data_IF_387146715190
#
_entry.id   IF_387146715190
#
_cell.length_a   1.000
_cell.length_b   1.000
_cell.length_c   1.000
_cell.angle_alpha   90.00
_cell.angle_beta   90.00
_cell.angle_gamma   90.00
#
_symmetry.space_group_name_H-M   'P 1'
#
loop_
_entity.id
_entity.type
_entity.pdbx_description
1 polymer ?
#
# COMPACT_ATOMS: atom_id res chain seq x y z
N UNK A 1 -25.17 -36.95 -2.92
CA UNK A 1 -25.06 -36.39 -1.34
C UNK A 1 -25.70 -36.20 -0.47
N UNK A 2 -26.03 -36.65 0.87
CA UNK A 2 -26.80 -36.65 1.43
C UNK A 2 -26.52 -34.71 1.97
N UNK A 3 -27.76 -34.31 2.77
CA UNK A 3 -27.77 -32.67 3.04
C UNK A 3 -26.53 -32.01 4.01
N UNK A 4 -25.89 -30.87 3.98
CA UNK A 4 -24.62 -30.81 4.37
C UNK A 4 -23.45 -30.11 3.88
N UNK A 5 -22.47 -29.56 4.70
CA UNK A 5 -21.34 -29.17 3.80
C UNK A 5 -20.37 -30.59 3.25
N UNK A 6 -20.10 -30.30 2.12
CA UNK A 6 -19.44 -31.73 1.76
C UNK A 6 -18.25 -30.85 1.32
N UNK A 7 -17.21 -31.46 1.45
CA UNK A 7 -15.51 -30.90 0.77
C UNK A 7 -14.57 -32.06 -0.08
N UNK A 8 -14.98 -31.39 -1.32
CA UNK A 8 -14.34 -32.83 -2.60
C UNK A 8 -12.38 -31.97 -3.04
N UNK A 9 -11.67 -32.76 -2.77
CA UNK A 9 -10.46 -32.13 -2.82
C UNK A 9 -10.40 -33.18 -4.18
N UNK A 10 -9.29 -32.51 -5.32
CA UNK A 10 -9.22 -33.11 -6.45
C UNK A 10 -8.04 -32.41 -6.93
N UNK A 11 -6.54 -33.58 -7.26
CA UNK A 11 -5.33 -32.85 -7.52
C UNK A 11 -4.81 -32.62 -8.80
N UNK A 12 -4.80 -31.86 -9.34
CA UNK A 12 -4.46 -31.61 -10.46
C UNK A 12 -2.91 -31.08 -10.90
N UNK A 13 -2.68 -31.98 -12.03
CA UNK A 13 -1.04 -31.34 -12.26
C UNK A 13 -1.11 -30.79 -13.67
N UNK A 14 -0.45 -29.40 -14.05
CA UNK A 14 -0.31 -28.97 -15.18
C UNK A 14 1.35 -29.04 -15.40
N UNK A 15 1.40 -29.58 -16.53
CA UNK A 15 2.89 -29.82 -17.03
C UNK A 15 3.53 -28.76 -18.06
N UNK A 16 4.27 -28.39 -17.31
CA UNK A 16 5.12 -27.11 -17.95
C UNK A 16 4.55 -25.66 -18.10
N UNK A 17 3.34 -25.64 -16.62
CA UNK A 17 2.92 -24.49 -15.83
C UNK A 17 3.78 -23.41 -16.55
N UNK A 18 3.01 -22.46 -17.03
CA UNK A 18 3.20 -20.85 -17.29
C UNK A 18 3.44 -20.07 -15.72
N UNK A 19 4.01 -19.61 -15.12
CA UNK A 19 4.26 -19.07 -14.11
C UNK A 19 3.63 -17.35 -13.98
N UNK A 20 2.74 -16.98 -13.03
CA UNK A 20 2.46 -15.95 -13.16
C UNK A 20 4.12 -14.70 -11.97
N UNK A 21 3.87 -14.09 -12.69
CA UNK A 21 5.04 -13.03 -12.88
C UNK A 21 4.39 -11.51 -12.69
N UNK A 22 5.03 -10.72 -12.06
CA UNK A 22 4.94 -8.88 -12.06
C UNK A 22 5.67 -8.74 -13.45
N UNK A 23 4.72 -7.85 -13.56
CA UNK A 23 4.93 -7.29 -15.07
C UNK A 23 6.62 -6.66 -15.26
N UNK A 24 6.82 -6.26 -14.43
CA UNK A 24 8.22 -5.94 -14.46
C UNK A 24 9.39 -7.14 -14.18
N UNK A 25 9.45 -8.15 -14.62
CA UNK A 25 10.49 -9.27 -14.40
C UNK A 25 9.55 -10.37 -15.28
N UNK A 26 8.60 -10.08 -15.80
CA UNK A 26 8.09 -11.49 -16.42
C UNK A 26 6.61 -11.18 -17.09
N UNK A 27 6.25 -12.51 -17.27
CA UNK A 27 4.36 -12.24 -18.00
C UNK A 27 3.81 -12.94 -16.66
N UNK A 28 2.23 -11.79 -16.59
CA UNK A 28 1.28 -12.33 -15.93
C UNK A 28 0.37 -13.33 -15.99
N UNK A 29 0.93 -14.56 -16.54
CA UNK A 29 0.06 -15.36 -16.91
C UNK A 29 -0.57 -16.13 -16.12
N UNK A 30 -2.19 -16.17 -16.43
CA UNK A 30 -3.09 -16.33 -15.83
C UNK A 30 -3.42 -17.77 -16.29
N UNK A 31 -4.48 -18.44 -15.62
CA UNK A 31 -5.51 -20.10 -15.97
C UNK A 31 -6.79 -19.62 -15.50
N UNK A 32 -7.59 -20.14 -16.29
CA UNK A 32 -9.09 -19.92 -15.76
C UNK A 32 -9.63 -21.64 -15.15
N UNK A 33 -9.63 -21.70 -14.09
CA UNK A 33 -10.60 -22.88 -13.65
C UNK A 33 -11.97 -22.91 -13.17
N UNK A 34 -12.77 -23.95 -14.53
CA UNK A 34 -14.29 -24.37 -14.32
C UNK A 34 -14.51 -25.37 -14.07
N UNK A 35 -15.21 -24.83 -12.85
CA UNK A 35 -15.74 -26.09 -11.58
C UNK A 35 -17.38 -26.42 -11.91
N UNK A 36 -17.77 -27.49 -12.29
CA UNK A 36 -19.23 -28.10 -12.24
C UNK A 36 -19.66 -29.08 -11.63
N UNK A 37 -20.97 -28.84 -10.90
CA UNK A 37 -21.01 -30.18 -10.49
C UNK A 37 -22.29 -30.71 -11.37
N UNK A 38 -22.20 -31.70 -11.44
CA UNK A 38 -23.60 -32.45 -12.22
C UNK A 38 -23.85 -34.02 -12.17
N UNK A 39 -25.19 -33.79 -11.82
CA UNK A 39 -25.64 -35.45 -11.66
C UNK A 39 -26.47 -36.07 -13.33
N UNK A 40 -26.37 -36.79 -13.71
CA UNK A 40 -27.55 -37.75 -14.94
C UNK A 40 -27.36 -36.49 -15.89
N UNK A 41 -26.38 -35.72 -16.41
CA UNK A 41 -26.22 -34.88 -17.18
C UNK A 41 -26.99 -33.28 -16.78
N UNK A 42 -27.50 -33.32 -15.83
CA UNK A 42 -28.22 -31.82 -15.41
C UNK A 42 -26.54 -31.38 -14.63
N UNK A 43 -26.57 -30.18 -15.13
CA UNK A 43 -25.63 -29.26 -14.26
C UNK A 43 -26.52 -28.45 -13.17
N UNK A 44 -25.75 -28.78 -11.51
CA UNK A 44 -26.58 -28.02 -10.58
C UNK A 44 -25.85 -26.73 -10.43
N UNK A 45 -24.90 -26.66 -10.51
CA UNK A 45 -23.52 -25.21 -10.32
C UNK A 45 -22.37 -25.32 -11.22
N UNK A 46 -22.57 -24.51 -11.31
CA UNK A 46 -21.06 -23.43 -12.19
C UNK A 46 -20.42 -22.49 -11.42
N UNK A 47 -19.17 -22.72 -11.26
CA UNK A 47 -18.06 -21.72 -10.89
C UNK A 47 -17.06 -21.53 -11.84
N UNK A 48 -16.78 -19.96 -12.33
CA UNK A 48 -15.04 -19.54 -12.78
C UNK A 48 -14.29 -19.16 -11.67
N UNK A 49 -13.31 -19.21 -12.06
CA UNK A 49 -12.33 -18.25 -10.92
C UNK A 49 -10.84 -18.28 -12.03
N UNK A 50 -10.34 -17.07 -11.77
CA UNK A 50 -9.06 -17.09 -12.31
C UNK A 50 -7.85 -16.92 -11.47
N UNK A 51 -6.77 -17.55 -11.49
CA UNK A 51 -5.83 -18.13 -10.70
C UNK A 51 -4.55 -17.73 -11.16
N UNK A 52 -3.18 -17.55 -10.62
CA UNK A 52 -1.88 -17.75 -11.55
C UNK A 52 -1.15 -18.64 -10.71
N UNK A 53 -0.58 -19.53 -11.24
CA UNK A 53 0.66 -20.16 -10.35
C UNK A 53 1.99 -19.19 -10.00
N UNK A 54 2.34 -19.24 -9.25
CA UNK A 54 3.38 -18.91 -8.42
C UNK A 54 3.72 -19.49 -6.79
N UNK A 55 4.92 -19.33 -6.55
CA UNK A 55 5.68 -19.30 -5.07
C UNK A 55 5.65 -17.71 -4.70
N UNK A 56 5.72 -17.25 -3.40
CA UNK A 56 5.80 -16.71 -2.82
C UNK A 56 6.41 -16.82 -1.30
N UNK A 57 7.49 -16.23 -1.08
CA UNK A 57 8.83 -16.68 0.04
C UNK A 57 8.77 -15.56 0.56
N UNK A 58 9.28 -15.41 2.31
CA UNK A 58 10.23 -14.10 2.23
C UNK A 58 11.63 -14.47 3.38
N UNK A 59 12.80 -14.13 2.36
CA UNK A 59 13.59 -14.21 3.37
C UNK A 59 14.00 -13.02 4.32
N UNK A 60 15.32 -13.42 5.11
CA UNK A 60 16.09 -12.19 5.95
C UNK A 60 16.52 -11.29 5.56
N UNK A 61 16.59 -9.89 5.25
CA UNK A 61 17.71 -8.93 4.56
C UNK A 61 18.61 -9.46 4.98
N UNK A 62 19.62 -8.94 3.88
CA UNK A 62 21.39 -9.24 3.96
C UNK A 62 21.28 -7.70 4.82
N UNK A 63 22.46 -8.12 5.62
CA UNK A 63 23.37 -7.08 6.21
C UNK A 63 21.98 -6.40 7.31
N UNK A 64 21.23 -6.97 7.72
CA UNK A 64 20.40 -7.27 8.98
C UNK A 64 20.44 -8.52 10.16
N UNK A 65 20.73 -8.66 11.37
CA UNK A 65 21.03 -9.48 12.56
C UNK A 65 18.98 -9.89 12.63
N UNK A 66 18.90 -11.04 13.29
CA UNK A 66 17.44 -11.71 13.91
C UNK A 66 17.71 -10.95 15.15
N UNK A 67 18.95 -10.28 15.76
CA UNK A 67 18.52 -9.67 16.88
C UNK A 67 18.44 -7.86 16.32
N UNK A 68 18.58 -7.24 15.46
CA UNK A 68 18.04 -6.28 14.97
C UNK A 68 16.46 -5.95 14.59
N UNK A 69 15.91 -7.18 13.92
CA UNK A 69 14.92 -7.12 13.00
C UNK A 69 14.33 -8.65 13.74
N UNK A 70 12.84 -8.67 13.83
CA UNK A 70 12.08 -9.68 14.18
C UNK A 70 11.49 -10.51 13.10
N UNK A 71 11.33 -9.71 11.54
CA UNK A 71 10.72 -10.21 10.51
C UNK A 71 11.28 -10.28 9.42
N UNK A 72 11.36 -11.58 8.49
CA UNK A 72 12.34 -11.11 7.45
C UNK A 72 11.52 -10.56 6.01
N UNK A 73 11.94 -9.13 5.78
CA UNK A 73 11.44 -8.48 4.81
C UNK A 73 12.03 -8.47 3.13
N UNK A 74 12.78 -9.53 2.76
CA UNK A 74 13.06 -10.02 1.86
C UNK A 74 12.24 -10.24 0.81
N UNK A 75 11.56 -10.17 -0.47
CA UNK A 75 10.22 -10.88 -1.03
C UNK A 75 10.77 -11.42 -2.00
N UNK A 76 10.74 -12.65 -2.10
CA UNK A 76 10.33 -13.57 -3.11
C UNK A 76 9.41 -14.06 -3.91
N UNK A 77 9.38 -14.13 -5.61
CA UNK A 77 8.32 -14.46 -6.27
C UNK A 77 9.10 -15.62 -7.30
N UNK A 78 8.86 -17.02 -7.62
CA UNK A 78 9.05 -17.77 -7.92
C UNK A 78 10.67 -18.21 -7.86
N UNK A 79 10.90 -17.74 -6.42
CA UNK A 79 12.41 -17.98 -6.36
C UNK A 79 13.65 -16.85 -6.17
N UNK A 80 12.81 -15.71 -7.24
CA UNK A 80 13.44 -14.16 -7.68
C UNK A 80 13.07 -12.81 -6.61
N UNK A 81 14.21 -12.49 -6.09
CA UNK A 81 14.04 -11.71 -5.21
C UNK A 81 13.24 -10.06 -6.14
N UNK A 82 12.55 -9.63 -5.37
CA UNK A 82 12.41 -8.13 -5.80
C UNK A 82 12.33 -7.27 -4.91
N UNK A 83 12.10 -5.80 -5.69
CA UNK A 83 12.24 -4.65 -4.67
C UNK A 83 11.34 -4.15 -4.61
N UNK A 84 10.02 -4.17 -4.00
CA UNK A 84 8.96 -3.23 -3.81
C UNK A 84 9.17 -1.78 -4.16
N UNK A 85 8.58 -1.45 -5.22
CA UNK A 85 8.43 0.00 -5.70
C UNK A 85 6.69 -0.22 -5.46
N UNK A 86 6.67 0.43 -4.43
CA UNK A 86 5.12 0.38 -3.41
C UNK A 86 4.13 1.99 -3.54
N UNK A 87 3.32 1.69 -3.75
CA UNK A 87 2.58 3.40 -3.03
C UNK A 87 1.23 2.54 -2.06
N UNK A 88 1.10 3.66 -1.37
CA UNK A 88 0.12 3.37 -0.32
C UNK A 88 -1.65 3.55 -1.40
N UNK A 89 -2.31 2.85 -1.24
CA UNK A 89 -3.67 3.19 -2.64
C UNK A 89 -3.89 4.14 -2.42
N UNK A 90 -4.37 4.60 -1.04
CA UNK A 90 -5.16 6.14 -0.44
C UNK A 90 -5.87 6.07 0.78
N UNK A 91 -5.78 6.75 1.30
CA UNK A 91 -6.84 6.77 2.51
C UNK A 91 -8.09 6.34 2.17
N UNK A 92 -8.73 5.49 1.31
CA UNK A 92 -10.02 5.16 0.89
C UNK A 92 -9.97 4.97 -0.49
N UNK A 93 -10.95 3.94 -1.12
CA UNK A 93 -11.06 3.57 -2.17
C UNK A 93 -11.19 4.90 -2.93
N UNK A 94 -11.01 5.16 -4.36
CA UNK A 94 -11.15 5.83 -5.45
C UNK A 94 -12.05 6.80 -5.11
N UNK A 95 -13.25 7.12 -4.77
CA UNK A 95 -14.41 7.54 -4.44
C UNK A 95 -14.48 7.46 -3.14
N UNK A 96 -14.71 8.37 -1.92
CA UNK A 96 -15.66 8.29 -0.90
C UNK A 96 -17.11 7.68 -0.88
N UNK A 97 -17.67 7.19 -1.94
CA UNK A 97 -18.42 7.04 -2.38
C UNK A 97 -18.81 5.85 -3.15
N UNK A 98 -18.29 4.83 -2.10
CA UNK A 98 -17.30 3.63 -2.76
C UNK A 98 -18.45 2.87 -4.12
N UNK A 99 -19.52 2.60 -4.07
CA UNK A 99 -20.26 2.30 -5.07
C UNK A 99 -20.34 3.53 -6.69
N UNK A 100 -19.76 4.22 -6.39
CA UNK A 100 -19.74 4.91 -7.60
C UNK A 100 -18.43 4.76 -8.50
N UNK A 101 -18.01 4.08 -8.02
CA UNK A 101 -16.07 3.67 -8.49
C UNK A 101 -16.20 3.05 -10.16
N UNK A 102 -16.10 3.17 -11.62
CA UNK A 102 -16.46 2.33 -12.26
C UNK A 102 -15.05 1.48 -12.43
N UNK A 103 -15.37 0.44 -13.07
CA UNK A 103 -14.37 -0.45 -13.90
C UNK A 103 -13.44 0.38 -14.41
N UNK A 104 -13.39 1.00 -15.23
CA UNK A 104 -12.77 1.98 -16.12
C UNK A 104 -11.58 2.88 -15.16
N UNK A 105 -12.80 3.40 -13.74
CA UNK A 105 -11.66 4.54 -13.33
C UNK A 105 -10.36 3.35 -12.79
N UNK A 106 -11.10 2.18 -11.77
CA UNK A 106 -10.37 1.43 -11.87
C UNK A 106 -8.70 1.17 -12.53
N UNK A 107 -9.45 0.39 -13.85
CA UNK A 107 -8.33 0.02 -14.93
C UNK A 107 -7.40 0.70 -15.19
N UNK A 108 -7.90 2.34 -15.63
CA UNK A 108 -6.89 3.50 -15.68
C UNK A 108 -5.98 4.21 -14.48
N UNK A 109 -6.60 4.06 -13.10
CA UNK A 109 -5.65 3.78 -11.89
C UNK A 109 -4.65 3.30 -11.57
N UNK A 110 -4.85 1.63 -12.00
CA UNK A 110 -4.17 0.41 -11.82
C UNK A 110 -2.75 0.81 -13.30
N UNK A 111 -3.57 1.56 -14.47
CA UNK A 111 -2.63 1.36 -15.32
C UNK A 111 -1.74 2.53 -14.94
N UNK A 112 -1.89 3.37 -14.33
CA UNK A 112 -1.19 4.89 -14.08
C UNK A 112 0.07 4.16 -12.87
N UNK A 113 -0.28 3.14 -12.20
CA UNK A 113 0.89 2.93 -11.29
C UNK A 113 1.87 2.18 -11.75
N UNK A 114 1.53 1.47 -13.21
CA UNK A 114 2.59 0.28 -13.97
C UNK A 114 3.06 1.34 -14.83
N UNK A 115 2.65 2.60 -15.20
CA UNK A 115 3.31 3.68 -15.84
C UNK A 115 3.90 4.74 -15.15
N UNK A 116 3.65 4.73 -13.77
CA UNK A 116 4.56 5.20 -12.88
C UNK A 116 6.20 4.08 -12.62
N UNK A 117 5.82 2.49 -12.97
CA UNK A 117 7.20 1.80 -12.82
C UNK A 117 6.68 1.09 -11.54
N UNK A 118 5.62 1.21 -10.74
CA UNK A 118 5.55 0.77 -9.25
C UNK A 118 4.89 -0.50 -9.50
N UNK A 119 5.71 -1.71 -9.28
CA UNK A 119 5.59 -3.16 -8.89
C UNK A 119 4.36 -3.58 -7.56
N UNK A 120 3.95 -2.72 -7.19
CA UNK A 120 3.38 -3.23 -5.45
C UNK A 120 2.35 -2.30 -5.51
N UNK A 121 1.26 -2.36 -4.86
CA UNK A 121 -0.09 -1.42 -4.21
C UNK A 121 0.07 -1.88 -2.43
N UNK A 122 0.14 -1.00 -1.66
CA UNK A 122 -0.44 -1.22 -0.53
C UNK A 122 -1.61 -0.57 -0.10
N UNK A 123 -2.40 -1.89 0.06
CA UNK A 123 -4.00 -1.63 0.94
C UNK A 123 -3.41 -1.48 2.52
N UNK A 124 -3.44 -0.34 2.69
CA UNK A 124 -3.08 -0.08 4.12
C UNK A 124 -4.53 0.35 5.15
N UNK A 125 -4.27 0.15 6.38
CA UNK A 125 -5.24 -0.32 7.68
C UNK A 125 -6.29 0.61 7.71
N UNK A 126 -6.13 1.44 7.43
CA UNK A 126 -7.01 2.93 6.76
C UNK A 126 -7.99 2.41 5.85
N UNK A 127 -7.50 2.36 5.36
CA UNK A 127 -7.94 1.80 3.95
C UNK A 127 -9.62 0.51 4.05
N UNK A 128 -10.55 0.70 3.69
CA UNK A 128 -11.46 -0.78 3.96
C UNK A 128 -10.87 -1.77 3.06
N UNK A 129 -10.92 -3.20 3.68
CA UNK A 129 -11.15 -3.83 2.12
C UNK A 129 -11.06 -3.74 0.71
N UNK A 130 -10.57 -3.69 -0.10
CA UNK A 130 -10.66 -3.60 -1.17
C UNK A 130 -11.72 -4.22 -2.15
N UNK A 131 -12.30 -4.40 -3.15
CA UNK A 131 -13.27 -4.43 -3.97
C UNK A 131 -12.21 -5.95 -4.94
N UNK A 132 -13.40 -7.30 -5.18
CA UNK A 132 -12.80 -7.97 -5.93
C UNK A 132 -12.10 -8.00 -7.16
N UNK A 133 -12.76 -6.78 -8.08
CA UNK A 133 -12.26 -5.86 -9.09
C UNK A 133 -10.91 -5.48 -9.38
N UNK A 134 -10.26 -5.30 -7.57
CA UNK A 134 -9.32 -4.63 -7.71
C UNK A 134 -8.25 -5.31 -8.08
N UNK A 135 -8.38 -6.41 -7.41
CA UNK A 135 -7.34 -7.78 -7.19
C UNK A 135 -7.43 -8.27 -8.38
N UNK A 136 -8.33 -8.62 -9.36
CA UNK A 136 -8.42 -9.32 -10.62
C UNK A 136 -7.57 -8.07 -11.99
N UNK A 137 -7.53 -6.71 -11.80
CA UNK A 137 -6.95 -5.98 -12.79
C UNK A 137 -5.48 -5.70 -12.17
N UNK A 138 -5.17 -5.77 -10.61
CA UNK A 138 -4.15 -6.13 -10.66
C UNK A 138 -3.43 -7.53 -11.06
N UNK A 139 -4.12 -8.33 -10.78
CA UNK A 139 -3.79 -9.60 -11.83
C UNK A 139 -3.18 -9.76 -12.70
N UNK A 140 -4.37 -9.03 -13.61
CA UNK A 140 -3.99 -9.32 -15.20
C UNK A 140 -2.90 -7.92 -15.51
N UNK A 141 -2.69 -7.20 -14.64
CA UNK A 141 -1.73 -5.74 -14.78
C UNK A 141 0.02 -6.64 -14.32
N UNK A 142 -0.05 -7.32 -13.88
CA UNK A 142 1.23 -8.19 -13.19
C UNK A 142 1.35 -6.80 -12.00
N UNK A 143 0.50 -6.46 -11.18
CA UNK A 143 0.89 -5.35 -10.02
C UNK A 143 0.74 -6.25 -8.63
N UNK A 144 1.64 -6.20 -8.23
CA UNK A 144 1.57 -7.29 -6.49
C UNK A 144 1.11 -6.31 -5.98
N UNK A 145 0.29 -6.92 -4.82
CA UNK A 145 -0.57 -6.60 -3.72
C UNK A 145 -0.01 -6.68 -2.24
N UNK A 146 0.41 -5.62 -1.49
CA UNK A 146 0.44 -5.73 0.06
C UNK A 146 -0.77 -5.80 0.83
N UNK A 147 -1.11 -6.64 1.30
CA UNK A 147 -2.91 -6.25 1.83
C UNK A 147 -2.79 -6.31 3.25
N UNK A 148 -3.48 -5.13 4.08
CA UNK A 148 -3.71 -5.26 5.30
C UNK A 148 -5.10 -6.35 5.67
N UNK A 149 -5.33 -7.33 6.08
CA UNK A 149 -6.43 -8.06 5.54
C UNK A 149 -7.37 -7.36 6.39
N UNK A 150 -7.94 -6.53 7.49
CA UNK A 150 -8.91 -5.88 8.24
C UNK A 150 -8.39 -4.60 8.38
N UNK A 151 -8.96 -3.58 8.12
CA UNK A 151 -8.82 -2.36 8.16
C UNK A 151 -8.47 -1.75 10.23
N UNK A 152 -7.69 -2.40 10.44
CA UNK A 152 -7.05 -1.82 11.59
C UNK A 152 -6.22 -1.08 11.26
N UNK A 153 -6.45 0.34 11.74
CA UNK A 153 -5.82 1.52 11.76
C UNK A 153 -5.74 1.94 13.51
N UNK A 154 -4.61 2.27 13.64
CA UNK A 154 -4.74 3.63 15.11
C UNK A 154 -5.34 3.70 15.82
N UNK A 155 -5.39 2.30 16.57
CA UNK A 155 -6.48 2.47 17.90
C UNK A 155 -6.42 1.36 19.14
N UNK A 156 -7.19 1.26 20.02
CA UNK A 156 -7.46 -0.11 20.72
C UNK A 156 -8.24 -0.79 20.27
N UNK A 157 -7.99 -2.05 20.59
CA UNK A 157 -8.85 -3.26 20.51
C UNK A 157 -9.40 -3.27 21.64
N UNK A 158 -11.00 -3.96 21.67
CA UNK A 158 -11.90 -4.54 22.73
C UNK A 158 -11.22 -5.95 23.49
N UNK A 159 -10.88 -5.84 24.31
CA UNK A 159 -10.14 -7.45 25.05
C UNK A 159 -11.53 -8.07 25.49
N UNK A 160 -12.63 -8.59 25.11
CA UNK A 160 -13.81 -9.36 24.84
C UNK A 160 -13.17 -10.16 23.88
N UNK A 161 -13.33 -11.69 23.85
CA UNK A 161 -12.92 -12.30 23.21
C UNK A 161 -14.09 -12.81 22.51
N UNK A 162 -15.41 -12.11 22.20
CA UNK A 162 -16.23 -12.15 21.43
C UNK A 162 -15.98 -11.46 20.05
N UNK A 163 -15.39 -10.44 20.30
CA UNK A 163 -15.23 -9.21 19.46
C UNK A 163 -14.31 -9.84 19.03
N UNK A 164 -12.83 -9.97 19.58
CA UNK A 164 -11.83 -10.57 18.75
C UNK A 164 -11.79 -12.18 17.92
N UNK A 165 -13.12 -12.70 18.38
CA UNK A 165 -13.39 -14.32 17.68
C UNK A 165 -14.16 -13.32 15.98
N UNK A 166 -14.64 -12.44 16.39
CA UNK A 166 -15.70 -12.06 15.24
C UNK A 166 -14.58 -11.04 14.20
N UNK A 167 -13.64 -10.60 14.88
CA UNK A 167 -12.59 -10.11 13.93
C UNK A 167 -11.79 -10.83 12.69
N UNK A 168 -11.53 -12.10 13.71
CA UNK A 168 -10.47 -12.90 13.07
C UNK A 168 -11.44 -13.66 12.09
N UNK A 169 -12.78 -13.86 12.57
CA UNK A 169 -13.46 -14.65 11.69
C UNK A 169 -13.58 -13.89 10.27
N UNK A 170 -14.12 -12.86 10.31
CA UNK A 170 -13.65 -11.37 9.13
C UNK A 170 -12.68 -11.76 8.21
N UNK A 171 -11.37 -11.44 8.88
CA UNK A 171 -10.23 -11.58 8.49
C UNK A 171 -9.71 -12.79 7.67
N UNK A 172 -10.93 -14.18 8.54
CA UNK A 172 -10.88 -15.53 7.58
C UNK A 172 -11.42 -15.59 6.14
N UNK A 173 -12.55 -14.85 6.50
CA UNK A 173 -14.09 -14.57 5.25
C UNK A 173 -13.30 -14.01 3.96
N UNK A 174 -12.34 -12.79 4.48
CA UNK A 174 -11.40 -11.82 3.65
C UNK A 174 -10.80 -12.74 2.41
N UNK A 175 -9.77 -13.54 3.79
CA UNK A 175 -8.53 -14.20 2.91
C UNK A 175 -9.19 -15.54 2.01
N UNK A 176 -10.19 -16.17 2.67
CA UNK A 176 -10.69 -17.19 1.85
C UNK A 176 -11.59 -16.38 0.05
N UNK A 177 -11.87 -15.49 0.18
CA UNK A 177 -12.12 -14.64 -1.12
C UNK A 177 -11.32 -14.36 -1.65
N UNK A 178 -10.23 -13.73 -1.29
CA UNK A 178 -9.23 -13.26 -2.21
C UNK A 178 -7.74 -14.23 -2.54
N UNK A 179 -7.75 -15.45 -2.12
CA UNK A 179 -6.66 -16.39 -1.95
C UNK A 179 -5.94 -16.83 -3.23
N UNK A 180 -7.14 -16.69 -3.93
CA UNK A 180 -6.88 -17.40 -5.79
C UNK A 180 -6.03 -16.48 -6.47
N UNK A 181 -5.88 -14.85 -5.91
CA UNK A 181 -5.14 -14.14 -6.75
C UNK A 181 -3.32 -13.84 -6.39
N UNK A 182 -3.18 -14.11 -7.64
CA UNK A 182 -1.98 -14.19 -7.80
C UNK A 182 -1.20 -12.77 -7.09
N UNK A 183 -1.92 -11.99 -7.66
CA UNK A 183 -1.30 -10.42 -7.01
C UNK A 183 -1.32 -10.75 -5.63
N UNK A 184 -2.12 -10.78 -4.65
CA UNK A 184 -1.70 -10.69 -3.31
C UNK A 184 -0.42 -11.60 -2.58
N UNK A 185 1.18 -10.89 -2.29
CA UNK A 185 1.91 -11.42 -1.90
C UNK A 185 2.60 -11.11 -0.83
N UNK A 186 1.85 -10.17 0.07
CA UNK A 186 1.70 -10.27 1.56
C UNK A 186 0.52 -10.06 2.26
N UNK A 187 0.42 -10.19 3.48
CA UNK A 187 -0.42 -10.19 4.29
C UNK A 187 0.12 -9.56 5.58
N UNK A 188 -0.93 -8.16 5.95
CA UNK A 188 -0.54 -7.62 7.36
C UNK A 188 -1.87 -7.46 8.26
N UNK A 189 -1.57 -7.31 9.28
CA UNK A 189 -2.22 -7.18 10.34
C UNK A 189 -2.96 -5.87 10.40
N UNK A 190 -2.12 -5.08 10.98
CA UNK A 190 -2.83 -3.55 11.98
C UNK A 190 -1.85 -2.52 10.96
N UNK A 191 -1.89 -1.88 11.30
CA UNK A 191 -1.32 -0.29 10.83
C UNK A 191 -1.50 0.87 11.80
N UNK A 192 -0.12 0.97 12.56
CA UNK A 192 0.23 1.79 13.59
C UNK A 192 -0.46 1.59 14.85
N UNK A 193 -0.78 0.37 15.28
CA UNK A 193 -1.65 -0.24 16.16
C UNK A 193 -0.90 0.23 17.46
N UNK A 194 0.94 -0.18 17.01
CA UNK A 194 1.61 0.41 18.75
C UNK A 194 1.57 1.64 19.00
N UNK A 195 1.20 2.54 17.95
CA UNK A 195 1.38 4.23 17.58
C UNK A 195 0.45 4.39 19.14
N UNK A 196 -0.68 3.87 19.40
CA UNK A 196 -1.87 4.34 20.35
C UNK A 196 -2.26 3.04 21.20
N UNK A 197 -1.74 1.76 21.31
CA UNK A 197 -2.29 0.70 21.77
C UNK A 197 -1.85 1.20 23.55
N UNK A 198 -2.82 0.67 24.31
CA UNK A 198 -2.62 1.04 25.86
C UNK A 198 -1.99 -0.12 26.67
N UNK A 199 -2.10 -1.31 25.62
CA UNK A 199 -1.67 -2.39 25.91
C UNK A 199 -1.20 -3.30 24.91
N UNK A 200 0.27 -3.31 24.75
CA UNK A 200 1.36 -3.30 23.86
C UNK A 200 0.87 -4.95 23.50
N UNK A 201 1.58 -5.67 24.79
CA UNK A 201 1.24 -7.61 24.75
C UNK A 201 -0.15 -7.63 24.05
N UNK A 202 -0.69 -7.35 24.87
CA UNK A 202 -2.79 -7.90 24.26
C UNK A 202 -2.53 -7.32 22.64
N UNK A 203 -1.52 -6.41 22.13
CA UNK A 203 -2.12 -5.98 20.76
C UNK A 203 -1.26 -6.73 19.58
N UNK A 204 -0.03 -7.42 20.50
CA UNK A 204 1.23 -7.88 20.00
C UNK A 204 -0.09 -9.66 19.87
N UNK A 205 -0.14 -10.18 21.23
CA UNK A 205 -0.85 -11.54 21.38
C UNK A 205 -1.70 -11.55 20.48
N UNK A 206 -2.92 -10.80 19.99
CA UNK A 206 -4.64 -10.41 19.11
C UNK A 206 -3.65 -10.79 17.52
N UNK A 207 -2.66 -9.84 17.12
CA UNK A 207 -2.05 -9.58 15.66
C UNK A 207 -1.22 -11.04 15.60
N UNK A 208 -0.81 -11.85 16.10
CA UNK A 208 0.26 -12.88 15.97
C UNK A 208 -0.67 -14.10 15.67
N UNK A 209 -2.42 -13.93 16.76
CA UNK A 209 -3.37 -14.63 16.66
C UNK A 209 -4.16 -14.87 15.70
N UNK A 210 -4.22 -13.60 15.23
CA UNK A 210 -4.95 -13.28 13.69
C UNK A 210 -3.74 -13.75 12.75
N UNK A 211 -2.65 -13.28 12.21
CA UNK A 211 -2.12 -13.98 11.55
C UNK A 211 -1.75 -15.97 11.30
N UNK A 212 -1.49 -16.36 12.26
CA UNK A 212 -1.79 -17.80 12.40
C UNK A 212 -2.98 -17.88 12.06
N UNK A 213 -4.19 -17.47 12.77
CA UNK A 213 -5.37 -17.93 11.45
C UNK A 213 -5.38 -17.81 10.60
N UNK A 214 -4.70 -17.10 9.85
CA UNK A 214 -5.01 -16.12 8.34
C UNK A 214 -4.08 -17.08 7.35
N UNK A 215 -2.91 -17.40 7.83
CA UNK A 215 -2.05 -18.29 7.45
C UNK A 215 -2.68 -19.88 7.34
N UNK A 216 -3.34 -20.26 7.82
CA UNK A 216 -4.01 -21.77 7.93
C UNK A 216 -4.88 -21.51 6.95
N UNK A 217 -5.43 -20.80 6.09
CA UNK A 217 -6.21 -20.74 5.05
C UNK A 217 -5.24 -20.38 3.53
N UNK A 218 -4.58 -19.58 3.92
CA UNK A 218 -3.57 -19.23 2.62
C UNK A 218 -1.98 -19.44 2.90
N UNK A 219 -1.36 -19.98 2.36
CA UNK A 219 0.49 -19.70 2.22
C UNK A 219 0.98 -18.96 1.82
N UNK A 220 1.11 -17.91 2.42
CA UNK A 220 1.29 -16.49 2.21
C UNK A 220 2.04 -15.80 3.22
N UNK A 221 3.29 -14.83 3.53
CA UNK A 221 3.80 -14.33 4.44
C UNK A 221 2.57 -13.46 5.24
N UNK A 222 3.28 -13.59 6.18
CA UNK A 222 2.57 -12.63 7.31
C UNK A 222 3.38 -11.52 8.29
N UNK A 223 3.19 -10.40 8.52
CA UNK A 223 3.69 -9.40 9.48
C UNK A 223 2.46 -8.74 10.26
N UNK A 224 2.44 -8.97 11.60
CA UNK A 224 1.69 -8.01 12.34
C UNK A 224 0.94 -6.62 12.17
N UNK A 225 2.47 -5.97 12.36
CA UNK A 225 1.74 -4.54 12.19
C UNK A 225 2.69 -3.77 11.45
N UNK A 226 2.58 -2.47 10.73
CA UNK A 226 3.09 -1.45 10.28
C UNK A 226 3.06 0.03 10.87
N UNK A 227 4.34 0.54 11.63
CA UNK A 227 5.38 0.26 11.70
C UNK A 227 5.68 -0.62 12.92
N UNK A 228 6.70 -1.17 13.13
CA UNK A 228 6.81 -2.07 14.31
C UNK A 228 8.29 -1.53 14.99
N UNK A 229 8.43 0.06 14.96
CA UNK A 229 10.02 0.98 15.50
C UNK A 229 9.50 1.41 16.92
N UNK A 230 8.43 2.06 17.04
CA UNK A 230 7.82 2.78 18.18
C UNK A 230 7.89 1.80 19.63
N UNK A 231 8.08 2.72 20.47
CA UNK A 231 8.18 2.37 21.99
C UNK A 231 7.39 1.09 22.73
N UNK A 232 6.26 1.78 22.21
CA UNK A 232 5.19 0.27 22.91
C UNK A 232 5.22 -1.29 21.82
N UNK A 233 5.70 -0.97 20.44
CA UNK A 233 6.52 -2.50 20.08
C UNK A 233 7.37 -3.02 20.66
N UNK A 234 8.54 -2.16 20.93
CA UNK A 234 9.81 -2.56 21.62
C UNK A 234 9.20 -3.07 23.03
N UNK A 235 8.61 -2.30 24.02
CA UNK A 235 8.00 -3.17 24.54
C UNK A 235 7.35 -3.93 24.79
N UNK A 236 6.30 -4.32 23.87
CA UNK A 236 5.49 -5.63 23.29
C UNK A 236 6.95 -6.81 22.90
N UNK A 237 7.92 -6.67 22.80
CA UNK A 237 9.47 -7.64 22.12
C UNK A 237 9.82 -7.25 21.08
N UNK A 238 9.44 -6.44 20.07
CA UNK A 238 9.69 -6.46 18.52
C UNK A 238 11.54 -5.99 18.29
N UNK A 239 12.03 -6.17 18.09
CA UNK A 239 13.20 -5.35 17.58
C UNK A 239 13.21 -4.02 16.95
N UNK A 240 14.39 -3.31 17.39
CA UNK A 240 14.32 -1.94 16.96
C UNK A 240 14.66 -1.63 15.58
N UNK A 241 15.11 -2.17 14.72
CA UNK A 241 15.38 -1.93 13.50
C UNK A 241 14.13 -2.87 12.05
N UNK A 242 13.38 -3.04 12.88
CA UNK A 242 12.04 -3.31 12.50
C UNK A 242 11.60 -2.08 10.89
N UNK A 243 10.30 -2.66 10.11
CA UNK A 243 9.69 -1.61 8.72
C UNK A 243 9.37 -0.16 9.61
N UNK A 244 9.67 0.95 9.15
CA UNK A 244 9.60 2.18 9.65
C UNK A 244 8.69 3.10 8.59
N UNK A 245 7.75 4.10 9.13
CA UNK A 245 7.40 5.16 8.86
C UNK A 245 7.95 6.16 8.60
N UNK A 246 8.29 6.59 7.33
CA UNK A 246 9.48 7.78 7.11
C UNK A 246 8.34 8.92 6.68
N UNK A 247 7.39 9.07 7.76
CA UNK A 247 6.82 10.51 8.30
C UNK A 247 7.70 11.35 9.02
N UNK A 248 8.71 11.57 9.46
CA UNK A 248 8.87 12.07 10.20
C UNK A 248 9.67 13.43 9.91
N UNK A 249 9.94 13.22 8.43
CA UNK A 249 10.73 14.17 7.95
C UNK A 249 9.47 15.64 7.47
N UNK A 250 8.40 14.82 7.19
CA UNK A 250 6.68 16.05 6.71
C UNK A 250 6.56 16.84 8.00
N UNK A 251 6.63 15.92 9.29
CA UNK A 251 5.89 16.39 10.33
C UNK A 251 7.34 17.31 11.09
N UNK A 252 8.35 17.58 10.92
CA UNK A 252 9.49 18.50 11.30
C UNK A 252 10.18 18.85 10.26
N UNK A 253 9.73 18.91 9.06
CA UNK A 253 10.11 19.56 7.83
C UNK A 253 10.44 21.00 8.46
N UNK A 254 11.69 21.38 8.16
CA UNK A 254 12.60 22.83 8.98
C UNK A 254 13.15 22.45 10.01
N UNK A 255 13.54 21.04 10.52
CA UNK A 255 14.62 20.61 11.76
C UNK A 255 15.38 20.36 11.29
N UNK A 256 15.79 20.06 9.84
CA UNK A 256 16.90 19.36 9.75
C UNK A 256 16.72 19.30 7.81
N UNK A 257 18.24 19.63 7.61
CA UNK A 257 18.20 19.14 5.70
C UNK A 257 17.44 17.99 5.31
N UNK A 258 17.04 17.76 4.23
CA UNK A 258 16.10 16.67 3.91
C UNK A 258 17.11 15.53 3.39
N UNK A 259 18.47 15.62 2.97
CA UNK A 259 19.53 14.57 2.68
C UNK A 259 19.97 14.08 3.95
N UNK A 260 20.22 14.66 4.67
CA UNK A 260 20.60 14.31 5.99
C UNK A 260 19.82 13.73 6.50
N UNK A 261 18.31 14.17 7.13
CA UNK A 261 17.76 12.89 7.41
C UNK A 261 17.21 11.66 6.73
N UNK A 262 17.31 11.82 5.36
CA UNK A 262 17.10 10.57 4.54
C UNK A 262 18.62 9.86 4.84
N UNK A 263 19.52 9.97 4.50
CA UNK A 263 20.67 9.31 5.01
C UNK A 263 20.66 8.43 6.58
N UNK A 264 20.08 9.31 7.51
CA UNK A 264 19.45 7.96 8.64
C UNK A 264 19.24 7.38 8.76
N UNK A 265 17.81 6.97 7.25
CA UNK A 265 17.48 5.89 7.48
C UNK A 265 18.01 4.68 7.15
N UNK A 266 18.08 3.58 7.58
CA UNK A 266 18.57 2.11 7.64
C UNK A 266 18.00 1.39 8.53
N UNK A 267 16.24 0.68 6.93
CA UNK A 267 15.78 -0.01 7.71
C UNK A 267 15.35 -1.37 6.73
N UNK A 268 14.61 -2.27 6.97
CA UNK A 268 14.53 -2.94 5.82
C UNK A 268 13.45 -3.11 4.92
N UNK A 269 12.86 -2.51 5.21
CA UNK A 269 11.58 -1.61 4.11
C UNK A 269 10.80 -0.30 4.76
N UNK A 270 10.51 0.16 4.23
CA UNK A 270 9.78 1.26 4.13
C UNK A 270 8.35 1.74 4.21
N UNK A 271 7.30 1.28 4.25
CA UNK A 271 6.15 0.70 4.40
C UNK A 271 5.30 2.28 4.16
N UNK A 272 5.62 3.42 4.43
CA UNK A 272 5.11 4.46 3.38
C UNK A 272 6.54 5.84 4.28
N UNK A 273 5.98 6.43 2.75
CA UNK A 273 6.60 7.81 2.94
C UNK A 273 5.68 8.83 2.95
N UNK A 274 5.48 9.69 3.00
CA UNK A 274 4.26 10.40 3.06
C UNK A 274 4.95 12.31 2.85
N UNK A 275 4.73 12.83 1.74
CA UNK A 275 4.80 14.08 1.53
C UNK A 275 3.68 15.09 0.66
N UNK A 276 3.52 16.17 0.75
CA UNK A 276 2.55 16.57 0.70
C UNK A 276 2.88 17.36 -0.54
N UNK A 277 1.24 18.11 -1.39
CA UNK A 277 1.43 18.21 -2.55
C UNK A 277 -0.07 18.98 -2.85
N UNK A 278 -0.08 19.97 -3.89
CA UNK A 278 -1.51 20.58 -4.45
C UNK A 278 -1.69 19.85 -5.37
N UNK A 279 -3.14 19.48 -6.21
CA UNK A 279 -3.38 19.24 -7.17
C UNK A 279 -3.05 20.29 -8.47
N UNK A 280 -2.90 20.05 -9.68
CA UNK A 280 -3.38 20.89 -10.65
C UNK A 280 -3.86 22.30 -10.94
N UNK A 281 -3.93 23.04 -11.15
CA UNK A 281 -4.78 24.27 -10.80
C UNK A 281 -5.72 24.09 -11.81
N UNK A 282 -6.13 23.31 -12.64
CA UNK A 282 -7.77 22.86 -13.27
C UNK A 282 -8.71 22.21 -11.90
N UNK A 283 -7.79 21.17 -11.64
CA UNK A 283 -8.26 20.29 -10.42
C UNK A 283 -8.89 21.30 -9.70
N UNK A 284 -7.91 21.82 -8.90
CA UNK A 284 -8.57 22.90 -7.67
C UNK A 284 -9.67 23.68 -7.87
N UNK A 285 -9.69 24.41 -9.59
CA UNK A 285 -11.09 25.08 -9.56
C UNK A 285 -12.20 24.35 -9.77
N UNK A 286 -11.99 23.12 -9.70
CA UNK A 286 -12.86 22.46 -9.34
C UNK A 286 -13.85 22.15 -8.20
N UNK A 287 -13.70 22.48 -7.28
CA UNK A 287 -13.27 22.07 -5.75
C UNK A 287 -13.51 23.53 -4.62
N UNK A 288 -12.40 24.22 -5.38
CA UNK A 288 -11.89 25.10 -4.50
C UNK A 288 -12.81 26.98 -4.93
N UNK A 289 -14.09 27.35 -3.54
CA UNK A 289 -14.54 28.74 -4.27
C UNK A 289 -13.41 29.72 -4.69
N UNK A 290 -13.78 30.50 -5.94
CA UNK A 290 -13.22 31.38 -6.92
C UNK A 290 -12.64 32.32 -6.35
N UNK A 291 -13.26 33.32 -4.96
CA UNK A 291 -12.58 34.06 -4.16
C UNK A 291 -11.55 32.88 -3.24
N UNK A 292 -11.65 32.36 -2.92
CA UNK A 292 -10.44 31.01 -2.30
C UNK A 292 -9.30 30.61 -2.93
N UNK A 293 -8.84 30.74 -4.04
CA UNK A 293 -8.01 30.31 -5.10
C UNK A 293 -6.70 30.75 -5.32
N UNK A 294 -7.06 31.95 -4.86
CA UNK A 294 -5.27 32.73 -4.58
C UNK A 294 -5.96 34.16 -4.10
N UNK A 295 -5.48 34.15 -2.75
CA UNK A 295 -4.24 33.94 -2.24
C UNK A 295 -5.27 32.99 -1.44
N UNK A 296 -4.51 31.19 -0.80
CA UNK A 296 -5.48 30.30 -0.41
C UNK A 296 -6.47 30.79 0.73
N UNK A 297 -7.61 30.58 0.34
CA UNK A 297 -8.87 30.52 1.75
C UNK A 297 -9.15 29.62 2.48
N UNK A 298 -10.05 29.95 3.59
CA UNK A 298 -10.48 28.87 4.30
C UNK A 298 -10.18 27.40 4.28
N UNK A 299 -11.24 27.35 2.57
CA UNK A 299 -11.84 26.38 2.11
C UNK A 299 -10.22 25.17 2.08
N UNK A 300 -9.11 25.83 1.96
CA UNK A 300 -8.03 25.00 1.64
C UNK A 300 -7.72 24.02 2.64
N UNK A 301 -7.35 24.19 3.89
CA UNK A 301 -7.26 23.73 4.94
C UNK A 301 -8.66 22.94 5.80
N UNK A 302 -9.69 24.07 6.05
CA UNK A 302 -10.55 23.38 6.41
C UNK A 302 -11.67 22.25 5.98
N UNK A 303 -11.59 22.30 5.02
CA UNK A 303 -12.36 21.65 3.86
C UNK A 303 -11.51 19.92 2.79
N UNK A 304 -10.13 20.53 2.59
CA UNK A 304 -9.40 19.74 1.56
C UNK A 304 -7.98 19.38 2.79
N UNK A 305 -7.63 19.44 4.17
CA UNK A 305 -6.85 19.46 4.42
C UNK A 305 -5.56 19.88 3.88
N UNK A 306 -5.11 20.72 3.63
CA UNK A 306 -4.19 21.58 2.65
C UNK A 306 -3.44 22.26 4.17
N UNK A 307 -2.23 21.38 4.50
CA UNK A 307 -1.28 22.17 5.36
C UNK A 307 0.03 23.11 4.51
N UNK A 308 -0.13 24.47 4.65
CA UNK A 308 0.01 25.25 3.91
C UNK A 308 1.60 25.93 4.63
N UNK A 309 1.61 25.73 5.71
CA UNK A 309 3.23 25.45 6.58
C UNK A 309 3.67 24.59 6.11
N UNK A 310 3.38 23.67 5.53
CA UNK A 310 4.15 22.37 5.60
C UNK A 310 4.50 22.27 3.82
N UNK A 311 3.66 22.98 3.01
CA UNK A 311 3.65 23.05 1.68
C UNK A 311 4.67 24.25 1.49
N UNK A 312 4.67 25.33 2.02
CA UNK A 312 5.46 26.25 2.10
C UNK A 312 7.47 25.87 2.38
N UNK A 313 6.76 25.09 3.83
CA UNK A 313 8.25 24.68 4.43
C UNK A 313 8.84 23.80 2.96
N UNK A 314 8.31 23.07 2.41
CA UNK A 314 9.09 22.19 1.62
C UNK A 314 9.04 22.81 0.50
N UNK A 315 8.94 23.49 -0.59
CA UNK A 315 9.24 24.82 -1.10
C UNK A 315 10.25 25.36 -0.61
N UNK A 316 10.30 25.67 0.44
CA UNK A 316 11.89 26.27 1.00
C UNK A 316 12.70 25.62 1.06
N UNK A 317 13.06 24.60 1.58
CA UNK A 317 14.02 23.39 1.60
C UNK A 317 14.37 23.32 0.02
N UNK A 318 13.44 23.11 -0.69
CA UNK A 318 13.98 22.39 -1.95
C UNK A 318 14.25 23.62 -3.18
N UNK A 319 13.97 24.75 -2.86
CA UNK A 319 13.99 26.19 -3.67
C UNK A 319 14.73 27.07 -2.89
N UNK A 320 14.55 27.68 -1.78
CA UNK A 320 14.80 28.36 -0.68
C UNK A 320 14.37 29.95 -0.84
N UNK A 321 13.10 28.89 -1.45
CA UNK A 321 11.80 29.99 -1.35
C UNK A 321 10.55 29.62 -1.08
N UNK A 322 9.09 29.94 -0.55
CA UNK A 322 8.14 29.68 -0.16
C UNK A 322 7.13 29.36 -1.61
N UNK A 323 7.54 30.07 -2.55
CA UNK A 323 6.93 29.97 -3.77
C UNK A 323 5.57 30.61 -3.69
N UNK A 324 5.12 31.96 -2.99
CA UNK A 324 3.55 32.16 -2.98
C UNK A 324 3.56 33.64 -3.76
N UNK A 325 3.83 33.49 -5.27
CA UNK A 325 4.22 34.38 -6.00
C UNK A 325 2.90 34.34 -6.90
N UNK A 326 2.28 33.38 -7.25
CA UNK A 326 1.01 33.04 -7.62
C UNK A 326 0.55 31.45 -7.41
N UNK A 327 -0.68 31.42 -8.05
CA UNK A 327 -1.40 30.09 -8.28
C UNK A 327 -0.80 29.26 -8.43
N UNK A 328 -0.18 29.42 -10.07
CA UNK A 328 0.69 28.34 -10.97
C UNK A 328 2.01 27.92 -10.31
N UNK A 329 2.69 28.99 -9.53
CA UNK A 329 3.74 29.11 -9.13
C UNK A 329 3.92 27.98 -8.13
N UNK A 330 3.05 28.13 -7.08
CA UNK A 330 2.95 27.62 -5.82
C UNK A 330 2.25 26.15 -6.32
N UNK A 331 1.01 25.82 -6.85
CA UNK A 331 1.29 24.63 -7.40
C UNK A 331 2.44 23.93 -8.10
N UNK A 332 2.94 24.41 -9.00
CA UNK A 332 3.82 23.78 -9.80
C UNK A 332 5.17 23.54 -8.98
N UNK A 333 5.37 24.79 -7.97
CA UNK A 333 6.36 24.25 -6.64
C UNK A 333 5.97 23.08 -5.98
N UNK A 334 5.21 23.26 -5.42
CA UNK A 334 4.44 22.08 -4.11
C UNK A 334 4.73 20.49 -4.94
N UNK A 335 4.22 20.54 -6.27
CA UNK A 335 4.74 19.20 -6.97
C UNK A 335 5.87 19.03 -7.20
N UNK A 336 6.76 19.66 -7.41
CA UNK A 336 8.03 19.54 -8.12
C UNK A 336 8.77 19.33 -6.89
N UNK A 337 8.96 19.91 -5.69
CA UNK A 337 9.24 19.50 -4.21
C UNK A 337 9.04 18.01 -3.55
N UNK A 338 7.75 17.79 -3.65
CA UNK A 338 7.32 16.54 -3.85
C UNK A 338 7.78 15.40 -4.36
N UNK A 339 7.94 15.73 -5.50
CA UNK A 339 8.70 14.47 -6.89
C UNK A 339 10.72 14.43 -5.91
N UNK A 340 11.01 15.80 -5.71
CA UNK A 340 12.44 16.01 -5.58
C UNK A 340 12.43 14.80 -4.14
N UNK A 341 11.30 15.57 -3.00
CA UNK A 341 11.67 14.16 -2.20
C UNK A 341 11.42 12.82 -2.20
N UNK A 342 10.67 12.10 -2.87
CA UNK A 342 10.45 11.14 -3.42
C UNK A 342 11.48 10.64 -3.78
N UNK A 343 12.01 11.81 -5.22
CA UNK A 343 12.91 10.86 -5.92
C UNK A 343 14.57 10.58 -5.28
N UNK A 344 14.82 11.44 -4.17
CA UNK A 344 15.44 11.70 -3.08
C UNK A 344 15.87 10.04 -2.31
N UNK A 345 14.55 10.16 -1.73
CA UNK A 345 14.42 9.19 -0.90
C UNK A 345 14.58 7.61 -1.47
N UNK A 346 13.91 7.40 -2.96
CA UNK A 346 13.56 6.28 -3.88
C UNK A 346 15.04 5.61 -3.71
N UNK A 347 15.88 6.73 -4.33
CA UNK A 347 17.33 6.40 -4.94
C UNK A 347 18.41 5.78 -3.83
N UNK A 348 17.64 6.72 -2.78
CA UNK A 348 18.73 5.99 -1.50
C UNK A 348 18.31 4.72 -0.98
N UNK A 349 16.64 4.28 -0.89
CA UNK A 349 16.26 2.97 -0.73
C UNK A 349 16.71 2.24 -1.46
N UNK A 350 16.68 2.26 -2.93
CA UNK A 350 17.58 1.31 -3.86
C UNK A 350 18.60 1.25 -4.08
N UNK A 351 19.42 2.29 -3.60
CA UNK A 351 21.20 2.08 -3.71
C UNK A 351 21.25 1.16 -2.53
N UNK A 352 20.63 0.84 -1.21
CA UNK A 352 20.80 0.26 -0.15
C UNK A 352 20.82 -1.32 -0.64
N UNK A 353 20.01 -1.59 -1.82
CA UNK A 353 19.83 -2.60 -1.73
C UNK A 353 20.96 -4.12 -2.12
N UNK A 354 20.76 -5.06 -1.61
CA UNK A 354 19.89 -5.95 -0.74
C UNK A 354 19.37 -5.89 0.61
N UNK A 355 20.00 -4.92 1.16
CA UNK A 355 19.89 -4.56 2.62
C UNK A 355 18.24 -4.29 3.26
N UNK A 356 17.73 -3.04 2.13
CA UNK A 356 16.53 -2.49 2.22
C UNK A 356 15.61 -2.75 0.58
N UNK A 357 14.45 -3.67 1.21
CA UNK A 357 13.51 -4.65 0.31
C UNK A 357 12.56 -3.64 -0.68
N UNK A 358 11.74 -2.57 0.05
CA UNK A 358 11.12 -1.71 -0.54
C UNK A 358 10.64 -0.27 0.32
N UNK A 359 9.80 0.13 -0.67
CA UNK A 359 9.71 1.19 0.32
C UNK A 359 8.06 1.57 -0.92
N UNK A 360 6.86 2.23 0.06
CA UNK A 360 5.91 2.02 -0.37
C UNK A 360 5.43 4.11 -0.16
N UNK A 361 5.08 4.81 -1.45
CA UNK A 361 4.28 6.22 -1.06
C UNK A 361 3.21 6.65 -0.69
N UNK A 362 3.05 7.25 0.30
CA UNK A 362 1.84 8.03 0.91
C UNK A 362 2.07 9.08 0.17
N UNK A 363 0.52 8.77 -0.53
CA UNK A 363 -0.49 8.28 -1.50
C UNK A 363 -0.40 8.14 -2.54
N UNK A 364 -0.47 6.70 -3.32
CA UNK A 364 -1.03 7.45 -4.58
C UNK A 364 -2.51 7.61 -5.60
N UNK A 365 -3.45 7.35 -4.50
CA UNK A 365 -5.22 8.49 -4.87
C UNK A 365 -5.27 8.64 -4.00
N UNK A 366 -6.16 10.11 -4.02
CA UNK A 366 -6.85 10.50 -3.24
C UNK A 366 -8.53 9.58 -3.22
N UNK A 367 -9.13 9.48 -2.20
CA UNK A 367 -10.64 9.27 -2.62
C UNK A 367 -11.63 10.28 -2.40
N UNK A 368 -11.05 11.63 -2.01
CA UNK A 368 -11.38 13.02 -1.94
C UNK A 368 -10.85 13.94 -2.77
N UNK A 369 -11.35 15.11 -3.89
CA UNK A 369 -10.53 16.15 -3.59
C UNK A 369 -9.91 16.82 -2.25
N UNK A 370 -8.66 16.01 -2.18
CA UNK A 370 -7.77 16.91 -1.23
C UNK A 370 -6.36 16.83 -1.37
N UNK A 371 -5.51 17.46 -0.51
CA UNK A 371 -4.23 17.67 -0.71
C UNK A 371 -3.57 17.80 0.63
N UNK A 372 -3.37 16.58 1.16
CA UNK A 372 -2.94 16.24 2.13
C UNK A 372 -1.55 15.66 1.52
N UNK A 373 -1.65 14.31 1.81
CA UNK A 373 -0.50 13.86 1.00
C UNK A 373 -0.64 12.39 -0.71
N UNK A 374 -2.02 12.40 -0.93
CA UNK A 374 -2.46 12.44 -1.97
C UNK A 374 -1.95 13.13 -2.93
N UNK A 375 -1.38 12.95 -3.62
CA UNK A 375 0.14 14.34 -4.68
C UNK A 375 -0.08 13.26 -6.39
N UNK A 376 0.19 11.80 -6.44
CA UNK A 376 0.91 11.28 -7.28
C UNK A 376 -0.23 11.26 -8.43
N UNK A 377 -1.27 10.96 -8.24
CA UNK A 377 -2.71 11.01 -8.97
C UNK A 377 -3.76 11.30 -8.35
N UNK A 378 -4.57 12.65 -8.93
CA UNK A 378 -5.18 13.05 -8.20
C UNK A 378 -6.93 12.91 -8.10
N UNK A 379 -8.16 13.32 -7.47
CA UNK A 379 -9.51 12.69 -7.40
C UNK A 379 -10.00 12.60 -8.86
N UNK A 380 -9.12 13.49 -9.76
CA UNK A 380 -9.95 13.50 -11.24
C UNK A 380 -8.85 12.74 -12.08
N UNK A 381 -8.25 12.21 -11.70
CA UNK A 381 -7.47 11.32 -12.45
C UNK A 381 -6.13 11.74 -13.18
N UNK A 382 -5.88 13.18 -12.86
CA UNK A 382 -4.96 13.68 -13.57
C UNK A 382 -3.76 13.29 -13.09
N UNK A 383 -2.41 13.58 -13.49
CA UNK A 383 -0.88 13.50 -13.21
C UNK A 383 -0.90 14.68 -12.41
N UNK A 384 0.10 14.99 -10.81
CA UNK A 384 0.71 15.96 -11.31
C UNK A 384 2.60 15.90 -11.76
N UNK A 385 3.13 16.43 -11.37
CA UNK A 385 4.20 16.59 -11.94
C UNK A 385 5.53 15.57 -11.36
N UNK A 386 5.36 15.35 -9.97
CA UNK A 386 6.12 14.37 -9.15
C UNK A 386 5.76 12.56 -10.25
N UNK A 387 4.21 12.30 -10.71
CA UNK A 387 4.41 11.10 -11.23
C UNK A 387 4.75 11.35 -12.47
N UNK A 388 4.98 12.20 -13.29
CA UNK A 388 5.61 12.59 -14.65
C UNK A 388 7.37 11.87 -14.18
N UNK A 389 8.00 13.05 -13.03
CA UNK A 389 9.09 12.67 -12.03
C UNK A 389 9.85 11.11 -12.16
N UNK A 390 8.87 10.39 -11.12
CA UNK A 390 8.91 9.09 -11.12
C UNK A 390 8.84 8.07 -11.76
N UNK A 391 8.46 8.21 -13.20
CA UNK A 391 8.53 7.64 -14.54
C UNK A 391 10.22 7.55 -14.75
N UNK A 392 10.72 8.96 -14.71
CA UNK A 392 11.66 8.82 -15.46
C UNK A 392 13.10 8.24 -14.27
N UNK A 393 13.11 8.15 -13.03
CA UNK A 393 13.89 8.01 -12.19
C UNK A 393 13.96 6.54 -11.60
N UNK A 394 12.34 6.23 -11.90
CA UNK A 394 12.73 4.44 -11.38
C UNK A 394 12.86 3.68 -13.06
N UNK A 395 13.12 4.01 -13.59
CA UNK A 395 13.18 3.42 -15.16
C UNK A 395 14.81 3.57 -15.16
N UNK A 396 15.37 4.54 -14.50
CA UNK A 396 16.87 4.31 -14.68
C UNK A 396 17.46 3.46 -13.46
N UNK A 397 18.41 2.39 -13.55
CA UNK A 397 18.94 1.27 -13.36
C UNK A 397 17.82 0.32 -12.49
#
# INVERSE_FOLDING_TARGET
MPPGKHTIKKDISIKDAKLWWPWDIGKPNLYISKLSISENKINHDFKETTFGIREVKMEWNPGFTKDEVSFPRTTLINGKKIFIRSACWGGGPPDIFTGRTSKEKYKKLIQLAKEANMNNIRIFGWHPSEIPLFYELCNEAGITVWNDVIPLGTGNLSHDEDFIATTIAEGVAVIKERRNNPSLIMMEGGEEMFLRSGDPKFTRDFLERLGKTLQENIDLPYVPDSPLTCEASQEAGYKPKEAVHALAYFYNMGHAPMEDWINKLDFPIVPELAITSVPNVESLRKFIPENEIWPPGPSWGGHHWADLDRLRAQNFDTFGSEKTGSLQEFVDATQDAQGIIFQLSIEHFRRNKPKTSGIALCHFITYWPDMKWGGIVDNYQQKSAPSIMLKQLISLF
#
